data_IF_466553093781
#
_entry.id   IF_466553093781
#
_cell.length_a   1.000
_cell.length_b   1.000
_cell.length_c   1.000
_cell.angle_alpha   90.00
_cell.angle_beta   90.00
_cell.angle_gamma   90.00
#
_symmetry.space_group_name_H-M   'P 1'
#
loop_
_entity.id
_entity.type
_entity.pdbx_description
1 polymer ?
#
# COMPACT_ATOMS: atom_id res chain seq x y z
N UNK A 1 -15.62 -9.83 18.39
CA UNK A 1 -15.10 -8.49 17.83
C UNK A 1 -14.94 -8.90 16.15
N UNK A 2 -14.58 -8.33 15.22
CA UNK A 2 -13.98 -8.25 13.90
C UNK A 2 -13.03 -6.86 13.97
N UNK A 3 -12.30 -7.45 12.67
CA UNK A 3 -10.91 -5.98 12.29
C UNK A 3 -11.64 -5.91 10.75
N UNK A 4 -12.09 -4.24 10.55
CA UNK A 4 -11.64 -4.14 8.93
C UNK A 4 -10.36 -3.13 8.80
N UNK A 5 -9.75 -3.39 8.00
CA UNK A 5 -8.52 -2.26 7.77
C UNK A 5 -9.25 -2.04 6.41
N UNK A 6 -9.02 -0.57 5.97
CA UNK A 6 -8.97 0.09 4.85
C UNK A 6 -7.72 0.72 4.53
N UNK A 7 -7.13 0.12 3.76
CA UNK A 7 -6.00 0.18 3.20
C UNK A 7 -6.01 1.64 1.96
N UNK A 8 -6.18 2.81 2.19
CA UNK A 8 -5.73 3.38 1.11
C UNK A 8 -4.98 4.24 0.52
N UNK A 9 -4.16 3.37 -0.36
CA UNK A 9 -2.97 3.62 -1.09
C UNK A 9 -2.61 5.22 -1.47
N UNK A 10 -1.25 6.01 -1.13
CA UNK A 10 -0.84 7.59 -1.10
C UNK A 10 -2.32 8.31 -0.57
N UNK A 11 -2.68 8.17 0.46
CA UNK A 11 -3.95 8.32 1.37
C UNK A 11 -2.60 9.73 1.86
N UNK A 12 -2.70 11.32 1.89
CA UNK A 12 -1.44 12.20 2.50
C UNK A 12 -2.65 12.75 3.74
N UNK A 13 -2.00 12.24 4.62
CA UNK A 13 -2.34 12.74 6.26
C UNK A 13 -2.93 14.28 6.45
N UNK A 14 -1.58 15.28 5.65
CA UNK A 14 -1.87 16.37 6.03
C UNK A 14 -3.06 17.34 5.03
N UNK A 15 -3.21 16.47 4.15
CA UNK A 15 -4.56 16.79 2.95
C UNK A 15 -6.07 16.17 4.17
N UNK A 16 -5.97 15.27 4.77
CA UNK A 16 -6.99 14.34 5.58
C UNK A 16 -7.15 15.76 6.23
N UNK A 17 -6.19 16.15 7.22
CA UNK A 17 -6.46 17.20 8.49
C UNK A 17 -7.23 18.29 7.59
N UNK A 18 -6.51 18.99 6.49
CA UNK A 18 -6.63 20.01 6.06
C UNK A 18 -8.19 19.94 5.54
N UNK A 19 -8.70 19.29 5.12
CA UNK A 19 -9.93 19.00 4.53
C UNK A 19 -10.86 18.81 5.69
N UNK A 20 -10.52 18.55 6.85
CA UNK A 20 -11.14 17.50 7.77
C UNK A 20 -12.10 16.71 7.70
N UNK A 21 -11.44 15.49 7.22
CA UNK A 21 -12.50 14.32 6.86
C UNK A 21 -12.74 13.79 7.73
N UNK A 22 -13.95 13.99 9.03
CA UNK A 22 -14.15 12.92 9.70
C UNK A 22 -14.29 11.55 9.88
N UNK A 23 -14.54 11.06 8.84
CA UNK A 23 -14.83 9.49 9.09
C UNK A 23 -13.57 9.23 8.93
N UNK A 24 -12.85 9.90 8.39
CA UNK A 24 -10.99 9.07 7.99
C UNK A 24 -10.73 9.24 9.30
N UNK A 25 -10.52 10.46 9.96
CA UNK A 25 -10.14 10.83 11.17
C UNK A 25 -11.23 10.14 12.59
N UNK A 26 -10.42 8.93 12.84
CA UNK A 26 -11.20 8.64 13.86
C UNK A 26 -11.11 9.11 14.74
N UNK A 27 -10.85 8.07 16.09
CA UNK A 27 -10.82 8.44 17.45
C UNK A 27 -9.29 8.74 17.93
N UNK A 28 -8.86 7.39 17.03
CA UNK A 28 -6.97 7.95 17.35
C UNK A 28 -6.64 8.09 15.99
N UNK A 29 -5.60 8.85 15.28
CA UNK A 29 -5.35 9.46 14.24
C UNK A 29 -3.65 9.90 14.49
N UNK A 30 -3.12 9.60 12.86
CA UNK A 30 -1.95 9.98 12.90
C UNK A 30 -0.83 9.89 11.91
N UNK A 31 0.30 10.01 11.96
CA UNK A 31 1.04 9.69 11.06
C UNK A 31 2.14 8.37 10.94
N UNK A 32 2.56 7.39 10.07
CA UNK A 32 3.04 6.36 10.79
C UNK A 32 4.48 5.96 9.81
N UNK A 33 5.26 5.89 10.39
CA UNK A 33 6.68 5.78 10.10
C UNK A 33 6.61 4.42 8.77
N UNK A 34 7.50 4.14 7.92
CA UNK A 34 7.64 3.52 6.97
C UNK A 34 9.11 2.90 6.58
N UNK A 35 9.07 1.88 5.83
CA UNK A 35 10.63 1.42 5.56
C UNK A 35 10.85 1.79 3.90
N UNK A 36 12.14 2.86 4.39
CA UNK A 36 12.51 3.09 2.98
C UNK A 36 13.93 2.31 2.76
N UNK A 37 13.99 1.59 1.25
CA UNK A 37 15.47 0.82 1.78
C UNK A 37 16.32 1.24 0.95
N UNK A 38 17.24 1.19 1.49
CA UNK A 38 18.57 1.86 0.61
C UNK A 38 18.53 1.71 -0.46
N UNK A 39 18.87 2.99 -1.29
CA UNK A 39 18.84 3.75 -2.99
C UNK A 39 17.75 3.54 -3.56
N UNK A 40 16.57 4.21 -2.71
CA UNK A 40 15.31 4.63 -3.06
C UNK A 40 15.02 5.74 -1.89
N UNK A 41 14.88 6.76 -2.62
CA UNK A 41 14.29 8.02 -1.10
C UNK A 41 13.15 7.92 -0.85
N UNK A 42 11.77 7.29 -1.82
CA UNK A 42 10.75 7.11 -1.84
C UNK A 42 10.05 5.70 -1.30
N UNK A 43 9.27 5.98 0.08
CA UNK A 43 8.46 4.35 -0.19
C UNK A 43 8.02 3.31 -1.13
N UNK A 44 7.99 2.58 -0.94
CA UNK A 44 7.75 1.57 -2.29
C UNK A 44 6.44 0.84 -1.39
N UNK A 45 5.12 1.25 -2.30
CA UNK A 45 4.18 0.08 -2.42
C UNK A 45 4.36 -1.68 -1.76
N UNK A 46 4.72 -2.11 -2.46
CA UNK A 46 5.14 -3.75 -2.19
C UNK A 46 5.68 -4.08 -0.70
N UNK A 47 6.83 -2.87 -0.75
CA UNK A 47 7.57 -3.45 0.29
C UNK A 47 7.21 -3.13 1.46
N UNK A 48 6.34 -1.64 1.49
CA UNK A 48 5.52 -1.18 2.58
C UNK A 48 4.86 -1.87 3.34
N UNK A 49 3.50 -2.19 1.81
CA UNK A 49 2.08 -3.21 2.25
C UNK A 49 2.60 -4.75 2.73
N UNK A 50 4.09 -5.23 2.31
CA UNK A 50 4.51 -6.59 2.71
C UNK A 50 4.91 -6.39 4.16
N UNK A 51 5.64 -5.27 4.72
CA UNK A 51 6.01 -5.07 6.06
C UNK A 51 4.73 -5.06 6.96
N UNK A 52 3.35 -4.36 6.65
CA UNK A 52 2.68 -3.93 7.09
C UNK A 52 1.58 -5.40 7.22
N UNK A 53 1.29 -5.96 6.70
CA UNK A 53 1.23 -7.31 6.69
C UNK A 53 1.75 -8.87 7.43
N UNK A 54 2.74 -8.82 7.40
CA UNK A 54 4.33 -9.46 8.55
C UNK A 54 4.35 -8.98 9.51
N UNK A 55 4.25 -7.44 9.80
CA UNK A 55 5.22 -7.04 11.25
C UNK A 55 6.38 -7.31 11.21
N UNK A 56 7.11 -7.73 10.31
CA UNK A 56 8.67 -7.59 9.51
C UNK A 56 9.57 -6.61 8.60
N UNK A 57 10.35 -6.53 8.92
CA UNK A 57 11.28 -5.70 7.78
C UNK A 57 11.39 -6.23 6.98
N UNK A 58 11.74 -5.70 5.75
CA UNK A 58 12.55 -5.98 4.03
C UNK A 58 12.86 -7.40 3.94
N UNK A 59 13.93 -7.33 4.63
CA UNK A 59 15.32 -8.13 4.45
C UNK A 59 14.50 -9.48 5.59
N UNK A 60 13.61 -9.49 6.17
CA UNK A 60 12.78 -10.87 6.95
C UNK A 60 11.88 -11.17 6.03
N UNK A 61 10.91 -10.69 5.76
CA UNK A 61 9.87 -11.20 4.84
C UNK A 61 10.16 -11.28 3.61
N UNK A 62 11.17 -10.08 3.00
CA UNK A 62 11.81 -11.22 1.88
C UNK A 62 11.53 -10.44 0.32
N UNK A 63 10.70 -9.70 0.22
CA UNK A 63 10.49 -8.21 -0.22
C UNK A 63 11.01 -7.19 -0.14
N UNK A 64 12.24 -6.65 -0.63
CA UNK A 64 13.17 -5.70 -0.14
C UNK A 64 13.57 -4.72 -1.01
N UNK A 65 12.58 -4.91 -2.59
CA UNK A 65 12.78 -4.43 -3.69
C UNK A 65 11.88 -3.94 -4.39
N UNK A 66 11.31 -3.03 -4.92
CA UNK A 66 10.29 -2.69 -6.14
C UNK A 66 9.72 -3.65 -6.98
N UNK A 67 10.65 -3.85 -7.72
CA UNK A 67 10.99 -5.26 -9.00
C UNK A 67 12.09 -6.49 -8.01
N UNK A 68 11.31 -7.29 -8.69
CA UNK A 68 12.06 -8.78 -8.06
C UNK A 68 12.48 -9.41 -9.66
N UNK A 69 13.53 -10.11 -9.85
CA UNK A 69 14.16 -10.73 -10.98
C UNK A 69 13.70 -12.35 -10.94
N UNK A 70 12.97 -13.09 -12.05
CA UNK A 70 12.77 -14.02 -12.19
C UNK A 70 14.03 -15.34 -12.35
N UNK A 71 15.53 -15.23 -11.78
CA UNK A 71 16.67 -16.06 -11.40
C UNK A 71 17.23 -15.87 -10.13
N UNK A 72 18.22 -16.65 -10.31
CA UNK A 72 19.08 -17.17 -8.98
C UNK A 72 19.65 -15.94 -8.70
N UNK A 73 19.75 -15.03 -9.80
CA UNK A 73 20.39 -13.78 -9.31
C UNK A 73 19.91 -12.45 -8.55
N UNK A 74 18.77 -12.91 -7.87
CA UNK A 74 18.14 -12.08 -6.94
C UNK A 74 19.03 -11.58 -5.74
N UNK A 75 19.49 -12.64 -4.87
CA UNK A 75 20.47 -12.86 -4.06
C UNK A 75 21.50 -11.72 -3.97
N UNK A 76 22.55 -12.10 -5.20
CA UNK A 76 23.61 -11.38 -5.57
C UNK A 76 23.17 -10.24 -5.75
N UNK A 77 21.91 -9.43 -5.77
CA UNK A 77 21.58 -8.21 -6.55
C UNK A 77 21.27 -7.64 -4.93
N UNK A 78 20.74 -8.43 -4.16
CA UNK A 78 20.33 -7.44 -2.82
C UNK A 78 21.34 -7.37 -2.18
N UNK A 79 22.11 -8.52 -2.44
CA UNK A 79 23.62 -8.38 -1.38
C UNK A 79 25.02 -7.42 -2.15
N UNK A 80 24.39 -6.67 -3.51
CA UNK A 80 25.07 -5.76 -4.08
C UNK A 80 24.68 -4.60 -3.40
N UNK A 81 23.01 -4.43 -3.16
CA UNK A 81 22.61 -3.54 -2.77
C UNK A 81 23.03 -2.53 -1.33
N UNK A 82 22.63 -3.79 -0.19
CA UNK A 82 22.98 -3.41 0.91
C UNK A 82 24.15 -3.12 1.07
N UNK A 83 25.50 -2.93 -0.02
CA UNK A 83 26.53 -2.29 -0.02
C UNK A 83 27.16 -1.20 -0.83
N UNK A 84 26.17 -0.53 0.02
CA UNK A 84 26.89 1.33 -1.17
C UNK A 84 27.84 1.33 -2.05
N UNK A 85 28.87 1.16 -1.60
CA UNK A 85 30.35 1.32 -2.05
C UNK A 85 30.09 0.38 -3.69
N UNK A 86 29.53 -1.06 -3.46
CA UNK A 86 29.97 -1.85 -4.51
C UNK A 86 28.38 -1.02 -5.58
N UNK A 87 26.92 -1.12 -4.90
CA UNK A 87 26.38 -0.70 -5.53
C UNK A 87 26.56 0.71 -6.47
N UNK A 88 27.09 1.61 -6.17
CA UNK A 88 27.57 2.88 -6.95
C UNK A 88 28.61 2.41 -7.99
N UNK A 89 29.85 1.30 -7.81
CA UNK A 89 30.56 0.83 -8.66
C UNK A 89 29.68 0.60 -9.89
N UNK A 90 28.89 -0.54 -9.52
CA UNK A 90 27.99 -1.04 -10.48
C UNK A 90 27.47 -0.46 -11.84
N UNK A 91 26.83 0.46 -10.75
CA UNK A 91 25.80 1.79 -11.68
C UNK A 91 26.85 2.13 -12.53
N UNK A 92 27.69 2.49 -11.94
CA UNK A 92 28.68 3.38 -13.04
C UNK A 92 29.38 2.83 -13.87
N UNK A 93 29.65 1.46 -14.21
CA UNK A 93 29.73 0.57 -15.27
C UNK A 93 28.34 -0.19 -16.30
N UNK A 94 27.35 0.58 -15.69
CA UNK A 94 26.16 0.06 -16.28
C UNK A 94 26.20 -1.83 -16.14
N UNK A 95 26.87 -2.35 -15.04
CA UNK A 95 26.87 -3.60 -15.21
C UNK A 95 25.62 -4.27 -14.90
N UNK A 96 24.74 -4.12 -14.54
CA UNK A 96 23.02 -4.80 -14.31
C UNK A 96 22.52 -4.95 -15.94
N UNK A 97 23.16 -3.64 -16.34
CA UNK A 97 22.23 -3.63 -17.82
C UNK A 97 22.97 -5.14 -18.46
N UNK A 98 23.75 -4.43 -18.44
CA UNK A 98 25.06 -5.91 -19.28
C UNK A 98 24.55 -7.59 -18.58
N UNK A 99 24.45 -7.45 -17.64
CA UNK A 99 24.04 -8.87 -17.12
C UNK A 99 22.30 -9.23 -17.52
N UNK A 100 21.37 -8.12 -17.34
CA UNK A 100 20.46 -8.50 -17.85
C UNK A 100 20.43 -9.07 -19.37
N UNK A 101 21.43 -7.85 -20.07
CA UNK A 101 21.26 -7.98 -21.47
C UNK A 101 21.78 -9.37 -21.91
N UNK A 102 22.85 -10.35 -21.35
CA UNK A 102 23.57 -11.49 -21.12
C UNK A 102 22.75 -12.57 -20.40
N UNK A 103 21.83 -12.33 -19.63
CA UNK A 103 20.68 -13.98 -19.16
C UNK A 103 19.79 -13.41 -19.39
N UNK A 104 18.85 -12.91 -20.18
CA UNK A 104 17.55 -12.40 -20.56
C UNK A 104 16.59 -12.32 -19.32
N UNK A 105 17.23 -12.36 -18.15
CA UNK A 105 16.09 -11.60 -16.82
C UNK A 105 15.51 -10.68 -17.23
N UNK A 106 14.19 -11.13 -16.59
CA UNK A 106 13.18 -10.62 -16.83
C UNK A 106 12.67 -10.15 -15.68
N UNK A 107 12.52 -8.84 -15.32
CA UNK A 107 12.33 -7.72 -14.03
C UNK A 107 10.78 -8.37 -13.84
N UNK A 108 10.26 -8.21 -13.25
CA UNK A 108 8.60 -8.36 -12.27
C UNK A 108 8.21 -7.94 -11.11
N UNK A 109 7.07 -7.63 -10.85
CA UNK A 109 6.49 -6.88 -9.09
C UNK A 109 6.99 -8.51 -8.75
N UNK A 110 6.93 -8.38 -7.11
CA UNK A 110 7.18 -9.41 -6.04
C UNK A 110 5.21 -9.64 -5.97
N UNK A 111 5.49 -11.26 -5.63
CA UNK A 111 4.02 -11.76 -5.55
C UNK A 111 4.17 -12.69 -4.26
N UNK A 112 3.45 -13.55 -3.79
CA UNK A 112 3.23 -13.91 -2.46
C UNK A 112 4.02 -15.23 -2.42
N UNK A 113 4.90 -15.49 -3.57
CA UNK A 113 5.73 -16.37 -3.74
C UNK A 113 7.21 -16.00 -2.27
N UNK A 114 7.43 -14.49 -2.92
CA UNK A 114 8.23 -14.01 -2.30
C UNK A 114 8.22 -13.88 -1.09
N UNK A 115 6.74 -13.72 -0.20
CA UNK A 115 6.97 -13.27 0.90
C UNK A 115 7.39 -15.05 1.84
N UNK A 116 8.43 -14.68 2.58
CA UNK A 116 8.57 -15.63 3.48
C UNK A 116 8.34 -16.19 5.01
N UNK A 117 7.44 -15.46 5.12
CA UNK A 117 6.63 -15.26 6.51
C UNK A 117 4.96 -15.41 6.67
N UNK A 118 4.90 -15.61 7.94
CA UNK A 118 3.20 -15.34 7.81
C UNK A 118 2.59 -14.30 8.13
N UNK A 119 1.46 -14.07 7.08
CA UNK A 119 0.74 -12.81 7.20
C UNK A 119 -0.34 -13.05 8.00
N UNK A 120 -0.77 -11.56 8.24
CA UNK A 120 -2.30 -11.44 8.73
C UNK A 120 -3.31 -12.45 8.40
N UNK A 121 -3.26 -13.13 6.61
CA UNK A 121 -4.57 -13.86 6.57
C UNK A 121 -4.20 -15.65 6.70
N UNK A 122 -2.24 -15.72 7.41
CA UNK A 122 -2.48 -16.64 7.77
C UNK A 122 -2.78 -17.33 9.20
N UNK A 123 -2.16 -16.40 10.00
CA UNK A 123 -2.63 -16.47 11.41
C UNK A 123 -3.94 -15.94 11.67
N UNK A 124 -4.72 -15.53 10.97
CA UNK A 124 -5.86 -14.95 11.40
C UNK A 124 -7.04 -15.21 10.92
N UNK A 125 -8.25 -16.46 11.57
CA UNK A 125 -9.13 -17.08 10.56
C UNK A 125 -10.28 -16.99 11.32
N UNK A 126 -11.95 -16.98 10.14
CA UNK A 126 -11.39 -16.61 8.93
C UNK A 126 -10.92 -15.18 8.41
N UNK A 127 -10.09 -15.02 7.31
CA UNK A 127 -9.86 -13.69 6.91
C UNK A 127 -9.51 -13.60 5.64
N UNK A 128 -9.78 -12.11 5.09
CA UNK A 128 -10.12 -12.14 3.50
C UNK A 128 -9.67 -10.78 2.89
N UNK A 129 -9.19 -11.01 1.68
CA UNK A 129 -8.03 -9.84 1.46
C UNK A 129 -8.40 -9.87 0.28
N UNK A 130 -8.59 -8.45 0.15
CA UNK A 130 -9.31 -8.04 -1.14
C UNK A 130 -8.03 -6.91 -1.97
N UNK A 131 -7.51 -7.06 -2.73
CA UNK A 131 -6.75 -6.17 -3.48
C UNK A 131 -5.08 -5.98 -3.03
N UNK A 132 -4.54 -6.56 -2.14
CA UNK A 132 -3.50 -6.84 -1.41
C UNK A 132 -2.58 -6.97 -1.72
N UNK A 133 -1.71 -5.48 -2.08
CA UNK A 133 -0.32 -5.72 -2.74
C UNK A 133 0.40 -7.33 -2.72
N UNK A 134 1.15 -7.61 -3.31
CA UNK A 134 2.31 -8.76 -3.42
C UNK A 134 1.37 -10.22 -2.73
N UNK A 135 0.17 -9.92 -2.04
CA UNK A 135 -0.19 -10.75 -1.63
C UNK A 135 -1.54 -11.49 -2.25
N UNK A 136 -2.36 -10.87 -2.89
CA UNK A 136 -3.36 -11.52 -3.65
C UNK A 136 -3.64 -10.42 -5.35
N UNK A 137 -2.99 -9.42 -4.70
CA UNK A 137 -2.91 -8.62 -6.79
C UNK A 137 -1.37 -8.68 -7.35
N UNK A 138 -1.60 -8.74 -8.48
CA UNK A 138 -0.17 -8.24 -9.19
C UNK A 138 -0.43 -7.06 -9.16
N UNK A 139 0.53 -5.98 -8.85
CA UNK A 139 0.65 -4.84 -9.15
C UNK A 139 0.58 -4.58 -10.91
N UNK A 140 1.09 -5.73 -11.65
CA UNK A 140 1.33 -5.11 -13.21
C UNK A 140 0.06 -4.67 -13.65
N UNK A 141 -1.00 -5.28 -12.96
CA UNK A 141 -2.70 -5.28 -13.69
C UNK A 141 -2.87 -4.27 -13.04
N UNK A 142 -2.60 -3.32 -12.10
CA UNK A 142 -3.34 -2.55 -11.08
C UNK A 142 -2.44 -0.90 -11.61
N UNK A 143 -1.14 -1.15 -11.58
CA UNK A 143 -0.31 0.23 -11.94
C UNK A 143 0.33 -0.17 -13.34
N UNK A 144 -0.47 -0.29 -14.33
CA UNK A 144 0.93 0.08 -15.57
C UNK A 144 1.32 1.26 -15.58
N UNK A 145 2.42 1.15 -15.14
CA UNK A 145 3.39 2.48 -15.42
C UNK A 145 3.46 3.25 -16.12
N UNK A 146 3.47 3.26 -17.24
CA UNK A 146 3.01 3.37 -18.55
C UNK A 146 2.15 4.16 -18.61
N UNK A 147 0.70 4.20 -18.28
CA UNK A 147 -0.19 4.89 -17.87
C UNK A 147 -0.36 6.00 -16.72
N UNK A 148 0.25 5.79 -15.44
CA UNK A 148 0.54 7.08 -14.56
C UNK A 148 1.51 7.86 -15.88
N UNK A 149 2.58 7.71 -15.88
CA UNK A 149 3.75 8.24 -17.02
C UNK A 149 3.04 8.57 -18.35
N UNK A 150 2.19 8.72 -18.75
CA UNK A 150 1.47 9.12 -19.76
C UNK A 150 0.47 10.27 -19.58
N UNK A 151 -0.43 9.96 -18.34
CA UNK A 151 -1.27 10.91 -17.97
C UNK A 151 -0.62 11.90 -17.84
N UNK A 152 0.89 12.01 -16.90
CA UNK A 152 1.00 12.62 -16.41
C UNK A 152 1.76 14.09 -17.73
N UNK A 153 2.16 13.51 -19.11
CA UNK A 153 2.49 14.28 -20.08
C UNK A 153 1.79 14.44 -21.21
N UNK A 154 0.61 13.78 -21.08
CA UNK A 154 -0.56 13.80 -22.27
C UNK A 154 -1.71 13.68 -21.58
N UNK A 155 -2.12 15.40 -21.71
CA UNK A 155 -3.68 15.50 -21.43
C UNK A 155 -4.75 15.31 -22.19
N UNK A 156 -4.46 14.83 -23.20
CA UNK A 156 -5.41 14.06 -23.95
C UNK A 156 -5.75 13.09 -23.43
N UNK A 157 -5.04 11.96 -23.14
CA UNK A 157 -4.98 10.98 -22.20
C UNK A 157 -5.53 10.56 -20.92
N UNK A 158 -5.89 12.39 -19.91
CA UNK A 158 -6.24 12.58 -19.00
C UNK A 158 -7.36 11.88 -18.49
N UNK A 159 -8.46 12.16 -19.80
CA UNK A 159 -9.83 11.38 -19.28
C UNK A 159 -10.07 10.04 -19.23
N UNK A 160 -9.15 9.40 -20.31
CA UNK A 160 -9.06 7.83 -20.98
C UNK A 160 -8.63 7.43 -18.68
N UNK A 161 -7.35 8.08 -18.98
CA UNK A 161 -7.27 7.31 -17.70
C UNK A 161 -7.78 7.51 -16.00
N UNK A 162 -8.80 8.51 -16.22
CA UNK A 162 -9.10 8.79 -14.74
C UNK A 162 -10.67 7.89 -15.32
N UNK A 163 -11.04 7.62 -16.29
CA UNK A 163 -12.39 6.56 -16.22
C UNK A 163 -12.05 5.28 -16.20
N UNK A 164 -10.94 5.11 -16.47
CA UNK A 164 -9.88 3.30 -16.12
C UNK A 164 -10.03 2.80 -14.64
N UNK A 165 -9.33 4.21 -14.23
CA UNK A 165 -8.94 4.00 -12.81
C UNK A 165 -10.36 4.09 -11.65
N UNK A 166 -11.10 5.18 -11.87
CA UNK A 166 -12.58 4.93 -11.60
C UNK A 166 -13.31 3.43 -11.73
N UNK A 167 -13.40 3.35 -12.60
CA UNK A 167 -13.84 1.78 -13.13
C UNK A 167 -13.03 0.51 -12.32
N UNK A 168 -11.64 0.70 -11.75
CA UNK A 168 -10.98 -0.19 -10.68
C UNK A 168 -11.47 0.00 -9.78
N UNK A 169 -11.95 1.18 -9.21
CA UNK A 169 -12.31 1.47 -7.90
C UNK A 169 -13.53 0.83 -7.77
N UNK A 170 -14.75 1.44 -8.52
CA UNK A 170 -15.93 0.85 -8.67
C UNK A 170 -16.19 -0.92 -8.07
N UNK A 171 -15.22 -1.64 -9.20
CA UNK A 171 -14.87 -2.90 -8.99
C UNK A 171 -14.79 -2.83 -7.52
N UNK A 172 -13.65 -2.55 -6.80
CA UNK A 172 -13.04 -2.67 -5.40
C UNK A 172 -13.99 -2.34 -4.57
N UNK A 173 -14.33 -1.42 -4.72
CA UNK A 173 -16.02 -1.16 -3.78
C UNK A 173 -16.97 -1.93 -3.63
N UNK A 174 -17.78 -2.58 -5.05
CA UNK A 174 -18.27 -3.21 -5.26
C UNK A 174 -17.89 -5.11 -4.15
N UNK A 175 -16.83 -5.02 -4.52
CA UNK A 175 -16.04 -6.65 -3.92
C UNK A 175 -15.81 -6.01 -1.90
N UNK A 176 -15.76 -4.62 -2.10
CA UNK A 176 -15.67 -4.70 -0.57
C UNK A 176 -17.25 -4.44 0.31
N UNK A 177 -17.86 -4.57 -0.25
CA UNK A 177 -19.04 -4.39 0.14
C UNK A 177 -19.53 -5.74 0.44
N UNK A 178 -19.27 -6.71 -0.73
CA UNK A 178 -19.91 -7.89 -0.87
C UNK A 178 -19.42 -8.71 0.21
N UNK A 179 -17.68 -8.30 0.66
CA UNK A 179 -16.74 -9.31 1.55
C UNK A 179 -17.70 -8.87 2.83
N UNK A 180 -18.10 -7.81 3.56
CA UNK A 180 -18.78 -6.95 4.81
C UNK A 180 -19.88 -7.98 4.83
N UNK A 181 -20.51 -8.65 3.90
CA UNK A 181 -22.04 -9.38 4.65
C UNK A 181 -21.29 -10.41 4.43
N UNK A 182 -20.03 -11.65 4.38
CA UNK A 182 -19.66 -12.55 4.40
C UNK A 182 -19.17 -12.68 5.87
N UNK A 183 -18.63 -14.16 6.19
CA UNK A 183 -17.84 -14.34 7.60
C UNK A 183 -16.97 -13.77 7.31
N UNK A 184 -15.78 -13.59 8.28
CA UNK A 184 -14.58 -13.17 8.43
C UNK A 184 -14.46 -12.42 10.34
N UNK A 185 -13.29 -12.75 10.75
CA UNK A 185 -12.71 -11.79 11.66
C UNK A 185 -11.38 -10.97 11.65
N UNK A 186 -11.45 -11.17 10.06
CA UNK A 186 -10.01 -10.37 9.46
C UNK A 186 -10.36 -10.22 8.26
N UNK A 187 -10.99 -8.78 7.69
CA UNK A 187 -11.10 -8.52 6.39
C UNK A 187 -10.45 -7.00 5.81
N UNK A 188 -9.44 -6.85 4.84
CA UNK A 188 -8.43 -6.20 4.67
C UNK A 188 -8.68 -5.76 3.26
N UNK A 189 -9.44 -4.71 2.54
CA UNK A 189 -9.56 -4.16 0.90
C UNK A 189 -8.37 -3.21 0.98
N UNK A 190 -7.60 -3.37 -0.20
CA UNK A 190 -6.49 -2.07 -0.50
C UNK A 190 -7.58 -1.26 -1.74
N UNK A 191 -7.30 -0.22 -1.39
CA UNK A 191 -7.98 0.95 -3.21
C UNK A 191 -6.92 1.76 -3.18
N UNK A 192 -6.48 1.35 -4.67
CA UNK A 192 -5.57 2.26 -5.22
C UNK A 192 -5.69 3.72 -5.36
N UNK A 193 -7.03 4.15 -5.61
CA UNK A 193 -7.38 4.92 -6.53
C UNK A 193 -6.67 6.62 -5.92
N UNK A 194 -6.44 6.71 -4.35
CA UNK A 194 -6.01 7.80 -3.79
C UNK A 194 -4.61 8.02 -4.58
N UNK A 195 -3.72 7.26 -4.62
CA UNK A 195 -2.42 7.11 -5.28
C UNK A 195 -2.35 7.65 -6.60
N UNK A 196 -3.00 6.62 -7.52
CA UNK A 196 -3.05 6.69 -9.20
C UNK A 196 -4.22 8.59 -9.15
N UNK A 197 -4.75 8.71 -8.14
CA UNK A 197 -4.71 9.97 -8.76
C UNK A 197 -4.16 11.09 -8.43
N UNK A 198 -3.45 10.24 -7.01
CA UNK A 198 -2.73 11.42 -6.58
C UNK A 198 -1.51 12.19 -7.89
N UNK A 199 -1.17 10.66 -8.30
CA UNK A 199 0.40 11.06 -9.40
C UNK A 199 -0.30 11.77 -10.36
N UNK A 200 -1.75 11.79 -11.03
CA UNK A 200 -2.05 12.60 -12.06
C UNK A 200 -2.72 13.71 -11.70
N UNK A 201 -2.91 13.90 -10.51
CA UNK A 201 -4.14 14.88 -10.31
C UNK A 201 -3.76 16.20 -8.93
N UNK A 202 -3.02 15.14 -8.89
CA UNK A 202 -2.06 16.49 -7.66
C UNK A 202 -2.18 17.92 -7.70
N UNK A 203 -3.10 18.45 -6.53
CA UNK A 203 -2.93 19.92 -6.74
C UNK A 203 -4.23 20.26 -7.22
N UNK A 204 -4.87 19.25 -7.94
CA UNK A 204 -6.22 19.88 -8.35
C UNK A 204 -7.12 19.72 -7.31
N UNK A 205 -8.43 20.45 -8.03
CA UNK A 205 -9.77 19.96 -7.14
C UNK A 205 -10.14 18.87 -7.20
N UNK A 206 -9.64 17.94 -8.36
CA UNK A 206 -9.79 16.55 -8.43
C UNK A 206 -9.78 15.65 -7.72
N UNK A 207 -8.39 16.25 -6.75
CA UNK A 207 -7.93 15.12 -5.15
C UNK A 207 -8.89 15.57 -4.23
N UNK A 208 -8.51 16.89 -4.00
CA UNK A 208 -9.71 17.20 -3.15
C UNK A 208 -11.01 16.37 -3.04
N UNK A 209 -11.57 16.46 -4.14
CA UNK A 209 -13.01 15.71 -4.43
C UNK A 209 -12.94 14.50 -3.96
N UNK A 210 -11.72 13.77 -4.38
CA UNK A 210 -11.90 12.33 -4.47
C UNK A 210 -11.27 12.24 -2.35
N UNK A 211 -10.85 13.00 -2.13
CA UNK A 211 -10.57 12.85 -0.81
C UNK A 211 -12.22 12.75 0.02
N UNK A 212 -12.71 13.40 -0.51
CA UNK A 212 -14.15 13.65 0.16
C UNK A 212 -15.17 12.69 -0.35
N UNK A 213 -15.34 11.94 -1.61
CA UNK A 213 -15.94 10.65 -1.72
C UNK A 213 -15.00 9.46 -0.89
N UNK A 214 -13.91 9.42 -0.53
CA UNK A 214 -12.93 8.53 0.72
C UNK A 214 -13.45 8.32 1.74
N UNK A 215 -13.59 9.99 2.30
CA UNK A 215 -14.61 10.27 3.41
C UNK A 215 -16.23 9.50 3.78
N UNK A 216 -16.80 9.90 2.28
CA UNK A 216 -18.15 9.56 2.08
C UNK A 216 -18.30 7.78 2.37
N UNK A 217 -17.21 7.16 1.55
CA UNK A 217 -17.46 5.59 1.19
C UNK A 217 -16.75 5.55 3.07
N UNK A 218 -15.64 6.18 3.54
CA UNK A 218 -15.43 5.30 4.90
C UNK A 218 -16.92 5.42 5.76
N UNK A 219 -17.75 6.29 5.74
CA UNK A 219 -18.84 6.50 6.31
C UNK A 219 -19.93 5.14 5.79
N UNK A 220 -20.55 5.34 4.70
CA UNK A 220 -20.92 4.27 4.34
C UNK A 220 -20.79 2.90 4.68
N UNK A 221 -19.16 2.62 4.89
CA UNK A 221 -18.88 1.24 5.30
C UNK A 221 -18.76 0.75 6.70
N UNK A 222 -18.19 2.36 7.43
CA UNK A 222 -18.96 2.39 9.18
C UNK A 222 -20.73 1.66 9.52
N UNK A 223 -21.31 2.38 8.24
CA UNK A 223 -22.60 2.22 8.78
C UNK A 223 -23.19 0.37 7.97
N UNK A 224 -22.47 -0.30 8.00
CA UNK A 224 -22.58 -1.76 7.50
C UNK A 224 -21.81 -2.71 8.50
N UNK A 225 -21.20 -2.09 9.37
CA UNK A 225 -20.28 -2.88 10.38
C UNK A 225 -21.03 -2.56 12.39
N UNK A 226 -20.88 -4.20 13.06
CA UNK A 226 -21.50 -3.43 14.14
C UNK A 226 -20.97 -3.05 15.01
N UNK A 227 -21.64 -2.66 15.64
CA UNK A 227 -20.65 -1.52 17.00
C UNK A 227 -19.39 -2.01 17.85
N UNK A 228 -19.04 -3.13 17.78
CA UNK A 228 -18.02 -3.63 18.46
C UNK A 228 -16.72 -4.40 16.80
N UNK A 229 -16.96 -3.70 16.04
CA UNK A 229 -16.46 -3.88 15.31
C UNK A 229 -15.19 -3.02 15.07
N UNK A 230 -13.75 -3.54 14.86
CA UNK A 230 -12.73 -2.37 15.08
C UNK A 230 -12.84 -1.85 13.31
N UNK A 231 -12.16 -0.72 13.18
CA UNK A 231 -12.05 0.02 11.89
C UNK A 231 -10.66 0.42 11.99
N UNK A 232 -9.55 0.09 11.16
CA UNK A 232 -8.79 0.23 11.17
C UNK A 232 -8.19 1.20 9.41
N UNK A 233 -8.04 2.08 9.58
CA UNK A 233 -7.83 3.26 8.08
C UNK A 233 -5.91 3.13 8.01
N UNK A 234 -5.56 2.69 6.80
CA UNK A 234 -3.81 3.08 7.17
C UNK A 234 -3.76 3.61 5.31
N UNK A 235 -2.37 3.99 5.42
CA UNK A 235 -1.61 4.59 3.97
C UNK A 235 -0.42 4.12 4.31
N UNK A 236 0.36 3.57 3.11
CA UNK A 236 1.42 3.31 2.73
C UNK A 236 2.51 4.64 2.72
N UNK A 237 1.89 5.48 2.50
CA UNK A 237 2.77 6.74 2.18
C UNK A 237 1.64 8.13 1.87
N UNK A 238 1.83 9.34 1.95
CA UNK A 238 1.38 10.27 1.66
C UNK A 238 1.58 10.96 0.05
N UNK A 239 0.97 11.75 -0.59
CA UNK A 239 1.16 12.43 -1.92
C UNK A 239 2.05 13.93 -1.19
N UNK A 240 2.44 14.11 -2.41
CA UNK A 240 3.19 15.51 -2.88
C UNK A 240 3.36 15.63 -4.32
N UNK A 241 3.68 17.32 -4.44
CA UNK A 241 3.85 17.61 -5.52
C UNK A 241 4.72 16.94 -6.45
N UNK A 242 5.81 16.52 -4.92
CA UNK A 242 7.08 15.82 -5.72
C UNK A 242 7.46 14.45 -5.94
N UNK A 243 5.94 13.75 -5.53
CA UNK A 243 5.83 12.22 -5.38
C UNK A 243 5.69 12.08 -4.07
N UNK A 244 6.08 10.50 -3.22
CA UNK A 244 5.45 10.31 -2.08
C UNK A 244 6.01 11.15 -1.23
N UNK A 245 5.24 10.37 0.06
CA UNK A 245 5.95 11.57 1.02
C UNK A 245 6.18 10.58 2.01
N UNK A 246 7.28 10.87 3.23
CA UNK A 246 8.29 9.64 3.19
C UNK A 246 7.39 9.19 4.58
N UNK A 247 6.00 9.29 5.06
CA UNK A 247 5.37 9.01 6.65
C UNK A 247 3.84 8.26 5.32
N UNK A 248 3.64 7.20 6.15
CA UNK A 248 2.22 6.93 5.83
C UNK A 248 0.89 7.62 6.57
N UNK A 249 0.11 7.12 6.91
CA UNK A 249 -1.26 7.65 7.84
C UNK A 249 -2.01 6.27 8.48
N UNK A 250 -2.35 6.50 9.79
CA UNK A 250 -2.93 5.34 10.36
C UNK A 250 -4.35 6.59 10.96
N UNK A 251 -5.32 5.66 11.16
CA UNK A 251 -6.50 6.16 12.38
C UNK A 251 -7.24 4.68 12.59
N UNK A 252 -7.50 4.68 14.04
CA UNK A 252 -8.11 3.74 14.76
C UNK A 252 -9.96 4.67 15.23
N UNK A 253 -11.08 3.69 14.98
CA UNK A 253 -12.05 4.38 15.42
C UNK A 253 -12.12 3.91 17.38
N UNK A 254 -11.35 3.47 17.55
CA UNK A 254 -11.06 2.95 19.21
C UNK A 254 -9.71 3.60 19.58
N UNK A 255 -9.40 4.40 21.04
CA UNK A 255 -8.36 5.12 21.41
C UNK A 255 -7.02 3.73 21.45
N UNK A 256 -6.04 3.42 20.54
CA UNK A 256 -5.15 2.33 20.93
C UNK A 256 -4.05 2.66 22.03
N UNK A 257 -3.55 4.31 21.90
CA UNK A 257 -2.21 5.09 22.42
C UNK A 257 -1.25 4.94 21.66
N UNK A 258 -0.94 4.62 20.56
CA UNK A 258 -0.36 5.01 20.01
C UNK A 258 0.93 6.14 19.46
N UNK A 259 2.33 5.68 20.16
CA UNK A 259 3.04 6.62 20.00
C UNK A 259 3.93 6.77 18.80
N UNK A 260 3.87 7.66 17.70
CA UNK A 260 5.06 7.41 16.74
C UNK A 260 4.88 5.66 16.12
N UNK A 261 3.99 5.05 15.64
CA UNK A 261 4.02 3.73 15.52
C UNK A 261 4.86 3.72 13.88
N UNK A 262 5.57 2.66 14.15
CA UNK A 262 6.00 1.58 12.94
C UNK A 262 5.19 1.25 12.23
N UNK A 263 4.73 0.93 10.54
CA UNK A 263 3.74 0.02 10.14
C UNK A 263 3.91 -1.50 10.45
N UNK A 264 4.94 -2.23 10.73
CA UNK A 264 5.48 -3.11 11.23
C UNK A 264 4.46 -3.87 13.02
N UNK A 265 4.31 -2.43 13.75
CA UNK A 265 3.71 -2.64 14.74
C UNK A 265 2.43 -2.92 14.54
N UNK A 266 1.64 -2.79 13.78
CA UNK A 266 0.12 -2.91 12.89
C UNK A 266 -0.18 -4.61 13.10
N UNK A 267 0.69 -5.24 12.43
CA UNK A 267 0.79 -6.83 12.87
C UNK A 267 0.14 -7.07 14.44
N UNK A 268 1.23 -6.71 14.79
CA UNK A 268 0.95 -7.26 16.54
C UNK A 268 -0.12 -6.63 17.29
N UNK A 269 -0.69 -5.43 16.72
CA UNK A 269 -1.46 -4.63 17.55
C UNK A 269 -2.73 -5.33 16.97
N UNK A 270 -3.06 -5.87 15.67
CA UNK A 270 -4.40 -6.20 14.76
C UNK A 270 -4.26 -7.89 15.29
N UNK A 271 -3.29 -8.27 15.45
CA UNK A 271 -3.49 -9.58 16.39
C UNK A 271 -3.53 -9.94 17.30
N UNK A 272 -3.11 -9.22 18.05
CA UNK A 272 -3.40 -8.74 20.16
C UNK A 272 -4.77 -8.59 19.61
N UNK A 273 -5.33 -7.77 19.40
CA UNK A 273 -6.95 -6.87 19.43
C UNK A 273 -7.82 -8.28 19.20
N UNK A 274 -7.51 -9.03 18.40
CA UNK A 274 -8.36 -10.23 18.45
C UNK A 274 -7.98 -11.80 18.39
N UNK A 275 -6.81 -11.75 19.45
CA UNK A 275 -6.25 -12.95 20.18
C UNK A 275 -7.20 -12.54 21.76
N UNK A 276 -7.42 -11.22 22.11
CA UNK A 276 -8.14 -10.73 23.63
C UNK A 276 -9.47 -11.48 23.52
N UNK A 277 -10.28 -11.85 22.30
CA UNK A 277 -11.67 -12.37 22.33
C UNK A 277 -11.86 -13.57 22.07
#
# INVERSE_FOLDING_TARGET
MRVLILAYDGLDHDLVETLSLRNILQREHGKVEVPIVGGIDDPSTPIVWTSFITGEPPEVHGVDMPQMWDNELDGLRSFVRRHRGIHNILKRFKIGQKVREATGARSSFPSRKNIKVDTFFEVIKPSVALGVPVYNKNLEEIYPIGDVMRARQDPEYLPIFEERVRGIFDEEVEALFDAIEGEWRLLMVHLHITDLFGHAFWGTEKVATLYEEMDLLTKRVKARLREDDLVLIISDHGMSKLGHTKKGFYSFNVKIGLMEPDIKDFFKIVTGLLAED
#
